data_IF_783603703002
#
_entry.id   IF_783603703002
#
_cell.length_a   1.000
_cell.length_b   1.000
_cell.length_c   1.000
_cell.angle_alpha   90.00
_cell.angle_beta   90.00
_cell.angle_gamma   90.00
#
_symmetry.space_group_name_H-M   'P 1'
#
loop_
_entity.id
_entity.type
_entity.pdbx_description
1 polymer ?
#
# COMPACT_ATOMS: atom_id res chain seq x y z
N UNK A 1 21.12 -16.71 -23.67
CA UNK A 1 19.93 -16.37 -22.63
C UNK A 1 19.82 -15.55 -21.86
N UNK A 2 20.92 -14.53 -21.97
CA UNK A 2 21.01 -13.56 -20.43
C UNK A 2 20.95 -12.19 -21.35
N UNK A 3 20.68 -11.90 -22.25
CA UNK A 3 20.50 -10.67 -23.04
C UNK A 3 19.35 -10.38 -23.34
N UNK A 4 18.40 -10.68 -22.75
CA UNK A 4 16.55 -10.57 -23.42
C UNK A 4 16.21 -9.55 -21.61
N UNK A 5 16.83 -9.67 -20.56
CA UNK A 5 16.17 -9.13 -19.46
C UNK A 5 16.77 -7.70 -19.40
N UNK A 6 16.84 -6.59 -20.84
CA UNK A 6 17.21 -5.66 -20.73
C UNK A 6 16.16 -4.36 -20.77
N UNK A 7 16.17 -3.62 -19.51
CA UNK A 7 15.46 -2.48 -18.77
C UNK A 7 14.28 -2.64 -18.87
N UNK A 8 13.95 -2.97 -17.53
CA UNK A 8 12.48 -3.23 -16.90
C UNK A 8 12.51 -1.79 -16.53
N UNK A 9 11.79 -0.32 -15.82
CA UNK A 9 12.46 0.51 -15.24
C UNK A 9 10.79 0.69 -14.36
N UNK A 10 10.90 1.21 -12.93
CA UNK A 10 10.12 1.03 -11.93
C UNK A 10 8.43 1.36 -12.89
N UNK A 11 8.46 2.53 -13.55
CA UNK A 11 7.18 2.54 -14.13
C UNK A 11 6.34 1.46 -14.73
N UNK A 12 7.19 0.61 -15.11
CA UNK A 12 6.81 -0.39 -16.13
C UNK A 12 5.77 -1.20 -15.32
N UNK A 13 6.48 -1.58 -13.86
CA UNK A 13 5.98 -2.23 -13.09
C UNK A 13 4.65 -1.93 -12.16
N UNK A 14 4.61 -0.94 -11.61
CA UNK A 14 4.22 -0.30 -10.42
C UNK A 14 2.80 0.13 -10.73
N UNK A 15 1.99 -0.09 -9.42
CA UNK A 15 0.84 0.21 -10.24
C UNK A 15 0.22 1.61 -9.91
N UNK A 16 -0.34 1.82 -11.16
CA UNK A 16 -0.74 2.89 -11.19
C UNK A 16 -1.99 3.55 -10.80
N UNK A 17 -1.66 4.93 -9.60
CA UNK A 17 -2.69 5.11 -8.86
C UNK A 17 -3.02 4.05 -7.82
N UNK A 18 -2.31 3.82 -7.05
CA UNK A 18 -2.60 2.74 -6.01
C UNK A 18 -3.52 3.18 -5.25
N UNK A 19 -4.48 2.53 -4.96
CA UNK A 19 -5.48 2.95 -3.48
C UNK A 19 -4.59 3.36 -2.07
N UNK A 20 -4.79 4.28 -1.64
CA UNK A 20 -4.61 5.07 -0.56
C UNK A 20 -5.64 5.61 0.45
N UNK A 21 -5.00 5.31 1.84
CA UNK A 21 -5.93 6.11 2.99
C UNK A 21 -5.59 7.38 3.30
N UNK A 22 -6.38 7.97 4.14
CA UNK A 22 -5.84 9.23 4.70
C UNK A 22 -5.60 8.86 5.91
N UNK A 23 -4.78 9.45 7.01
CA UNK A 23 -3.90 9.44 8.44
C UNK A 23 -5.03 9.07 9.21
N UNK A 24 -6.29 9.57 9.32
CA UNK A 24 -7.45 9.83 9.93
C UNK A 24 -8.93 9.25 9.40
N UNK A 25 -8.58 8.34 8.59
CA UNK A 25 -9.54 7.02 8.24
C UNK A 25 -9.85 6.16 9.39
N UNK A 26 -11.08 5.82 9.33
CA UNK A 26 -11.93 4.33 10.28
C UNK A 26 -10.53 3.55 10.29
N UNK A 27 -10.38 2.69 10.94
CA UNK A 27 -9.66 1.27 10.83
C UNK A 27 -10.42 0.33 10.29
N UNK A 28 -12.01 0.34 10.50
CA UNK A 28 -12.95 -1.16 9.61
C UNK A 28 -12.50 0.25 8.03
N UNK A 29 -13.09 1.03 7.82
CA UNK A 29 -12.13 1.08 6.10
C UNK A 29 -11.16 0.83 6.31
N UNK A 30 -9.85 0.82 6.61
CA UNK A 30 -8.59 0.80 6.27
C UNK A 30 -8.27 -0.25 6.27
N UNK A 31 -8.81 -1.20 6.93
CA UNK A 31 -8.87 -2.88 6.50
C UNK A 31 -9.75 -3.29 5.75
N UNK A 32 -10.65 -2.73 5.28
CA UNK A 32 -11.37 -3.18 4.15
C UNK A 32 -10.65 -3.16 3.00
N UNK A 33 -9.58 -1.95 2.17
CA UNK A 33 -9.33 -1.07 1.41
C UNK A 33 -8.08 -2.71 1.44
N UNK A 34 -7.39 -2.72 2.77
CA UNK A 34 -6.71 -3.91 2.35
C UNK A 34 -7.13 -4.92 2.14
N UNK A 35 -8.17 -5.46 2.57
CA UNK A 35 -8.96 -6.93 2.12
C UNK A 35 -8.96 -6.61 0.63
N UNK A 36 -9.81 -5.69 0.25
CA UNK A 36 -10.61 -5.56 -0.95
C UNK A 36 -9.01 -5.31 -2.08
N UNK A 37 -8.06 -4.49 -1.45
CA UNK A 37 -7.07 -5.05 -2.72
C UNK A 37 -5.53 -5.87 -2.56
N UNK A 38 -5.48 -6.34 -1.88
CA UNK A 38 -5.17 -7.69 -1.55
C UNK A 38 -3.37 -7.38 -1.35
N UNK A 39 -3.30 -6.05 -1.48
CA UNK A 39 -1.89 -4.91 -1.16
C UNK A 39 -1.10 -5.27 0.07
N UNK A 40 0.30 -5.35 0.06
CA UNK A 40 0.89 -5.87 1.16
C UNK A 40 1.12 -4.52 2.34
N UNK A 41 0.94 -3.34 1.89
CA UNK A 41 1.03 -2.21 1.70
C UNK A 41 0.38 -0.83 1.39
N UNK A 42 0.00 0.26 1.89
CA UNK A 42 -0.75 1.10 1.44
C UNK A 42 -0.21 2.54 1.49
N UNK A 43 -0.54 3.50 1.06
CA UNK A 43 0.07 4.79 1.24
C UNK A 43 -0.83 5.67 1.87
N UNK A 44 -0.35 6.33 3.15
CA UNK A 44 -1.31 7.18 3.62
C UNK A 44 -0.94 8.48 3.25
N UNK A 45 -1.90 9.34 2.65
CA UNK A 45 -1.80 10.39 2.52
C UNK A 45 -2.62 11.59 3.00
N UNK A 46 -2.56 12.57 2.92
CA UNK A 46 -3.10 13.85 3.50
C UNK A 46 -4.13 14.26 2.36
N UNK A 47 -5.40 15.17 2.65
CA UNK A 47 -6.21 15.89 2.13
C UNK A 47 -5.72 16.61 0.09
N UNK A 48 -4.68 16.50 0.56
CA UNK A 48 -3.65 17.38 -0.80
C UNK A 48 -3.23 16.27 -1.68
N UNK A 49 -3.12 14.70 -1.49
CA UNK A 49 -3.01 13.83 -2.12
C UNK A 49 -1.45 13.88 -1.45
N UNK A 50 -0.70 14.14 -0.43
CA UNK A 50 0.62 14.40 -0.25
C UNK A 50 1.03 13.05 0.46
N UNK A 51 2.11 12.44 0.42
CA UNK A 51 2.07 11.28 1.31
C UNK A 51 2.72 11.83 2.59
N UNK A 52 2.31 11.04 3.69
CA UNK A 52 2.67 11.05 4.86
C UNK A 52 3.11 9.97 5.16
N UNK A 53 3.21 8.87 4.63
CA UNK A 53 3.63 7.24 5.08
C UNK A 53 3.35 6.20 4.62
N UNK A 54 3.68 5.10 5.03
CA UNK A 54 3.27 4.13 5.07
C UNK A 54 3.05 3.11 5.54
N UNK A 55 1.49 2.18 5.46
CA UNK A 55 0.36 1.35 6.58
C UNK A 55 1.11 -0.54 5.67
N UNK A 56 1.66 -0.91 6.52
CA UNK A 56 1.69 -2.17 5.85
C UNK A 56 0.71 -3.36 6.71
N UNK A 57 0.31 -4.01 5.61
CA UNK A 57 -0.39 -5.43 6.36
C UNK A 57 0.00 -5.74 7.41
N UNK A 58 0.74 -5.78 7.62
CA UNK A 58 1.86 -7.19 8.51
C UNK A 58 1.67 -6.93 9.77
N UNK A 59 2.35 -4.80 10.34
CA UNK A 59 2.21 -4.13 11.30
C UNK A 59 0.32 -4.37 11.49
N UNK A 60 -0.34 -4.07 10.87
CA UNK A 60 -1.88 -4.47 11.52
C UNK A 60 -1.69 -5.39 12.08
N UNK A 61 -1.48 -6.63 11.43
CA UNK A 61 -1.57 -7.99 12.03
C UNK A 61 -1.23 -8.07 13.34
N UNK A 62 0.21 -8.02 13.14
CA UNK A 62 0.86 -7.90 14.56
C UNK A 62 0.12 -6.81 15.40
N UNK A 63 -0.16 -5.64 15.51
CA UNK A 63 -0.80 -5.21 15.98
C UNK A 63 -2.14 -5.75 16.92
N UNK A 64 -2.94 -6.49 16.21
CA UNK A 64 -4.44 -6.81 16.35
C UNK A 64 -3.99 -8.58 16.72
N UNK A 65 -2.86 -9.49 16.78
CA UNK A 65 -2.61 -10.72 16.92
C UNK A 65 -1.94 -11.05 17.79
N UNK A 66 -1.17 -10.28 18.63
CA UNK A 66 -0.23 -9.69 19.94
C UNK A 66 -0.87 -9.87 21.05
N UNK A 67 -2.48 -10.47 20.89
CA UNK A 67 -2.63 -10.49 22.21
C UNK A 67 -2.88 -11.80 22.72
#
# INVERSE_FOLDING_TARGET
MDSVVRRIIVEDVMLENPPSIEAFDKLGKIIQTIVDNGLPAIPVVNSEMRLLGVLERRSLMERFLSK
#
